data_IF_255979214356
#
_entry.id   IF_255979214356
#
_cell.length_a   1.000
_cell.length_b   1.000
_cell.length_c   1.000
_cell.angle_alpha   90.00
_cell.angle_beta   90.00
_cell.angle_gamma   90.00
#
_symmetry.space_group_name_H-M   'P 1'
#
loop_
_entity.id
_entity.type
_entity.pdbx_description
1 polymer ?
#
# COMPACT_ATOMS: atom_id res chain seq x y z
N UNK A 1 -8.30 -3.41 7.91
CA UNK A 1 -7.73 -4.72 8.24
C UNK A 1 -7.49 -5.20 6.85
N UNK A 2 -6.30 -6.43 6.81
CA UNK A 2 -5.53 -6.64 5.70
C UNK A 2 -5.69 -8.31 5.53
N UNK A 3 -7.27 -8.74 4.44
CA UNK A 3 -7.21 -10.03 4.73
C UNK A 3 -6.63 -10.90 2.87
N UNK A 4 -6.15 -11.63 3.11
CA UNK A 4 -5.70 -13.07 2.02
C UNK A 4 -7.07 -13.42 1.74
N UNK A 5 -7.18 -13.49 0.30
CA UNK A 5 -8.84 -14.36 -0.06
C UNK A 5 -7.58 -15.03 -1.04
N UNK A 6 -8.02 -16.44 -0.85
CA UNK A 6 -7.73 -17.88 -1.88
C UNK A 6 -8.91 -18.37 -2.37
N UNK A 7 -8.92 -17.46 -3.80
CA UNK A 7 -9.82 -17.73 -4.83
C UNK A 7 -10.24 -19.20 -5.31
N UNK A 8 -9.28 -20.00 -5.44
CA UNK A 8 -9.33 -21.30 -5.70
C UNK A 8 -9.83 -22.45 -4.57
N UNK A 9 -9.34 -21.79 -3.26
CA UNK A 9 -9.83 -23.13 -2.33
C UNK A 9 -10.63 -22.14 -1.40
N UNK A 10 -11.29 -20.82 -1.84
CA UNK A 10 -12.88 -20.03 -1.46
C UNK A 10 -12.38 -20.01 -0.26
N UNK A 11 -11.16 -19.63 0.64
CA UNK A 11 -10.98 -18.97 2.03
C UNK A 11 -10.12 -17.89 2.13
N UNK A 12 -10.54 -17.50 3.53
CA UNK A 12 -9.63 -16.01 3.87
C UNK A 12 -8.90 -16.23 5.39
N UNK A 13 -7.94 -15.84 5.53
CA UNK A 13 -7.01 -15.52 6.79
C UNK A 13 -6.72 -13.71 6.98
N UNK A 14 -6.93 -13.54 8.05
CA UNK A 14 -6.33 -12.17 8.47
C UNK A 14 -5.11 -12.34 8.02
N UNK A 15 -4.41 -11.05 7.38
CA UNK A 15 -2.53 -10.97 7.47
C UNK A 15 -2.17 -10.34 8.60
N UNK A 16 -1.41 -11.08 8.97
CA UNK A 16 -0.68 -10.44 10.41
C UNK A 16 0.78 -9.33 10.18
N UNK A 17 1.41 -9.02 8.80
CA UNK A 17 2.14 -8.55 8.56
C UNK A 17 1.31 -6.96 8.25
N UNK A 18 2.36 -6.32 8.93
CA UNK A 18 2.22 -4.69 8.65
C UNK A 18 1.36 -4.35 7.11
N UNK A 19 0.54 -3.18 7.48
CA UNK A 19 0.36 -3.12 6.02
C UNK A 19 1.67 -2.32 5.29
N UNK A 20 2.48 -1.15 5.45
CA UNK A 20 3.60 -0.55 4.56
C UNK A 20 4.61 -1.39 3.92
N UNK A 21 4.85 -3.18 5.09
CA UNK A 21 5.59 -4.28 4.35
C UNK A 21 4.96 -4.84 3.14
N UNK A 22 3.84 -5.27 3.54
CA UNK A 22 2.66 -5.72 2.35
C UNK A 22 2.73 -4.90 0.94
N UNK A 23 2.21 -3.77 1.38
CA UNK A 23 2.26 -2.77 -0.13
C UNK A 23 3.43 -2.55 -0.48
N UNK A 24 4.91 -2.12 0.17
CA UNK A 24 5.92 -2.49 -0.57
C UNK A 24 6.36 -3.37 -0.98
N UNK A 25 5.88 -5.08 -0.43
CA UNK A 25 6.26 -6.10 -1.45
C UNK A 25 5.56 -6.30 -1.98
N UNK A 26 4.14 -6.02 -2.48
CA UNK A 26 3.38 -5.95 -3.83
C UNK A 26 3.87 -4.85 -4.87
N UNK A 27 4.17 -3.93 -4.21
CA UNK A 27 4.90 -3.16 -5.13
C UNK A 27 6.07 -3.15 -6.00
N UNK A 28 6.89 -4.52 -5.28
CA UNK A 28 7.99 -4.89 -6.10
C UNK A 28 7.93 -6.11 -6.55
N UNK A 29 6.52 -6.90 -7.10
CA UNK A 29 6.20 -7.87 -7.43
C UNK A 29 5.95 -9.09 -6.59
N UNK A 30 5.96 -8.41 -5.35
CA UNK A 30 6.09 -10.15 -4.59
C UNK A 30 4.31 -10.03 -3.88
N UNK A 31 3.60 -10.71 -4.94
CA UNK A 31 1.95 -11.13 -4.66
C UNK A 31 1.98 -12.48 -3.57
N UNK A 32 1.00 -12.24 -2.96
CA UNK A 32 0.99 -13.02 -1.88
C UNK A 32 0.55 -14.41 -2.64
N UNK A 33 0.59 -15.42 -1.73
CA UNK A 33 0.38 -16.66 -2.40
C UNK A 33 -0.50 -17.14 -1.17
N UNK A 34 -1.33 -18.64 -1.48
CA UNK A 34 -1.66 -18.99 0.25
C UNK A 34 -0.63 -19.93 0.75
N UNK A 35 -1.17 -19.32 2.23
CA UNK A 35 0.33 -20.23 3.41
C UNK A 35 -0.52 -22.27 2.69
N UNK A 36 -1.76 -22.32 2.94
CA UNK A 36 -1.55 -23.67 2.62
C UNK A 36 -1.32 -24.29 1.19
N UNK A 37 -1.55 -23.61 0.28
CA UNK A 37 -1.69 -23.84 -1.05
C UNK A 37 -0.61 -23.91 -2.16
N UNK A 38 0.07 -22.70 -1.87
CA UNK A 38 1.09 -21.95 -3.02
C UNK A 38 0.62 -21.20 -4.25
N UNK A 39 -0.88 -20.95 -4.45
CA UNK A 39 -1.42 -20.25 -5.29
C UNK A 39 -1.53 -18.62 -5.11
N UNK A 40 -1.88 -17.87 -5.95
CA UNK A 40 -1.93 -16.49 -5.68
C UNK A 40 -3.10 -15.99 -5.30
N UNK A 41 -3.01 -15.18 -4.13
CA UNK A 41 -4.23 -14.97 -3.33
C UNK A 41 -4.79 -13.13 -4.08
N UNK A 42 -5.82 -13.02 -3.37
CA UNK A 42 -6.52 -11.32 -3.62
C UNK A 42 -6.05 -11.20 -2.09
N UNK A 43 -5.45 -9.63 -2.36
CA UNK A 43 -5.12 -8.59 -0.67
C UNK A 43 -7.08 -8.31 -0.67
N UNK A 44 -7.53 -8.22 0.25
CA UNK A 44 -9.14 -7.36 0.39
C UNK A 44 -8.70 -6.52 1.52
N UNK A 45 -8.76 -5.76 1.43
CA UNK A 45 -8.31 -4.13 2.64
C UNK A 45 -9.60 -3.89 3.18
N UNK A 46 -10.14 -3.24 4.57
CA UNK A 46 -11.25 -3.19 5.32
C UNK A 46 -10.60 -1.58 5.54
N UNK A 47 -11.69 -0.66 5.65
CA UNK A 47 -11.22 0.67 5.68
C UNK A 47 -12.69 1.15 6.70
N UNK A 48 -12.26 1.44 8.18
CA UNK A 48 -13.30 2.04 8.62
C UNK A 48 -13.76 3.64 7.86
N UNK A 49 -14.43 3.13 7.38
CA UNK A 49 -15.34 4.47 7.12
C UNK A 49 -16.38 5.10 8.51
N UNK A 50 -15.91 6.60 8.57
CA UNK A 50 -17.30 6.62 9.59
C UNK A 50 -18.69 6.73 8.86
N UNK A 51 -19.50 7.18 9.45
CA UNK A 51 -21.41 7.39 8.89
C UNK A 51 -21.75 5.90 8.41
N UNK A 52 -21.90 4.50 8.52
CA UNK A 52 -22.45 3.60 8.58
C UNK A 52 -22.20 3.16 7.05
N UNK A 53 -21.02 3.63 6.12
CA UNK A 53 -20.86 3.19 4.83
C UNK A 53 -21.05 1.48 4.67
N UNK A 54 -21.58 0.94 4.23
CA UNK A 54 -21.88 -0.61 3.91
C UNK A 54 -20.71 -0.62 2.79
N UNK A 55 -20.40 -1.94 2.49
CA UNK A 55 -19.46 -2.26 1.92
C UNK A 55 -18.21 -1.39 1.66
N UNK A 56 -17.46 -1.76 3.00
CA UNK A 56 -16.03 -1.18 3.09
C UNK A 56 -14.70 -1.56 3.02
N UNK A 57 -15.46 -2.97 2.49
CA UNK A 57 -14.27 -4.10 1.15
C UNK A 57 -13.89 -3.64 0.23
N UNK A 58 -12.38 -3.99 -0.08
CA UNK A 58 -11.71 -3.23 -1.19
C UNK A 58 -10.56 -4.22 -1.82
N UNK A 59 -10.96 -4.53 -2.81
CA UNK A 59 -9.16 -5.46 -3.55
C UNK A 59 -8.93 -4.77 -4.27
N UNK A 60 -7.50 -5.13 -3.60
CA UNK A 60 -6.17 -4.45 -4.19
C UNK A 60 -5.85 -5.24 -5.72
N UNK A 61 -6.18 -3.92 -6.25
CA UNK A 61 -5.57 -4.47 -7.75
C UNK A 61 -4.16 -3.81 -8.26
N UNK A 62 -3.34 -2.88 -7.59
CA UNK A 62 -2.20 -2.57 -7.92
C UNK A 62 -1.37 -1.94 -6.83
N UNK A 63 -0.35 -1.66 -6.74
CA UNK A 63 0.27 -0.69 -5.67
C UNK A 63 1.52 -0.15 -6.12
N UNK A 64 1.98 1.10 -6.24
CA UNK A 64 3.39 1.39 -6.41
C UNK A 64 3.57 2.48 -5.67
N UNK A 65 5.05 2.35 -5.37
CA UNK A 65 5.65 2.80 -4.76
C UNK A 65 7.01 3.39 -5.59
N UNK A 66 7.72 5.13 -4.88
CA UNK A 66 8.56 5.94 -5.67
C UNK A 66 10.09 4.77 -5.86
N UNK A 67 10.31 4.64 -6.99
CA UNK A 67 11.75 3.80 -7.91
C UNK A 67 12.81 4.09 -6.47
N UNK A 68 12.64 5.98 -6.28
CA UNK A 68 13.83 6.55 -5.50
C UNK A 68 12.97 6.92 -4.54
N UNK A 69 12.80 6.40 -3.48
CA UNK A 69 12.07 7.29 -2.12
C UNK A 69 13.62 8.24 -1.66
N UNK A 70 12.75 9.15 -1.22
CA UNK A 70 13.25 10.93 -0.52
C UNK A 70 13.73 10.14 0.61
N UNK A 71 15.18 10.89 1.05
CA UNK A 71 15.73 10.34 2.20
C UNK A 71 16.35 11.63 2.90
N UNK A 72 16.37 11.54 3.66
CA UNK A 72 17.35 12.93 4.86
C UNK A 72 17.18 11.98 6.59
N UNK A 73 18.16 13.12 6.68
CA UNK A 73 18.45 13.06 8.32
C UNK A 73 18.04 14.42 9.19
N UNK A 74 17.17 14.03 10.09
CA UNK A 74 16.78 14.69 11.17
C UNK A 74 17.95 15.65 11.99
N UNK A 75 17.48 16.77 12.58
CA UNK A 75 18.19 17.22 13.24
C UNK A 75 19.40 16.59 14.62
N UNK A 76 18.34 15.04 15.05
CA UNK A 76 18.62 14.28 16.03
C UNK A 76 19.80 13.26 15.52
N UNK A 77 20.18 13.00 13.83
CA UNK A 77 20.75 12.71 13.06
C UNK A 77 20.03 11.05 12.73
N UNK A 78 18.93 11.00 12.85
CA UNK A 78 18.12 10.01 12.39
C UNK A 78 17.33 9.88 11.14
N UNK A 79 18.14 9.17 10.39
CA UNK A 79 17.87 8.54 9.37
C UNK A 79 16.47 8.83 8.30
N UNK A 80 15.26 9.15 7.85
CA UNK A 80 14.77 9.09 7.39
C UNK A 80 14.06 8.78 5.76
N UNK A 81 13.38 7.51 5.94
CA UNK A 81 12.95 7.22 4.09
C UNK A 81 11.29 7.61 4.02
N UNK A 82 11.13 8.38 3.07
CA UNK A 82 9.43 8.59 2.86
C UNK A 82 9.76 7.69 1.52
N UNK A 83 8.20 7.13 1.71
CA UNK A 83 7.74 5.73 0.55
C UNK A 83 5.68 6.54 0.81
N UNK A 84 5.57 7.68 0.19
CA UNK A 84 4.25 7.17 -0.54
C UNK A 84 3.93 5.95 -1.22
N UNK A 85 2.73 5.69 -1.51
CA UNK A 85 2.53 4.93 -2.08
C UNK A 85 1.02 5.52 -3.04
N UNK A 86 1.14 5.01 -3.81
CA UNK A 86 -0.43 5.42 -4.98
C UNK A 86 -1.22 3.53 -4.83
N UNK A 87 -2.23 3.57 -4.72
CA UNK A 87 -2.69 2.16 -4.03
C UNK A 87 -4.11 2.04 -4.66
N UNK A 88 -4.08 1.14 -5.88
CA UNK A 88 -5.36 1.03 -6.72
C UNK A 88 -6.37 -0.15 -6.11
N UNK A 89 -8.13 0.08 -6.03
CA UNK A 89 -8.62 -0.83 -5.33
C UNK A 89 -9.86 -1.25 -6.47
N UNK A 90 -10.21 -1.87 -6.84
CA UNK A 90 -11.69 -2.51 -6.67
C UNK A 90 -12.71 -2.22 -5.52
N UNK A 91 -13.73 -1.51 -5.37
CA UNK A 91 -14.88 -1.43 -4.45
C UNK A 91 -15.95 -2.70 -5.16
N UNK A 92 -16.62 -3.49 -4.22
CA UNK A 92 -17.88 -3.82 -4.37
C UNK A 92 -18.51 -3.00 -5.26
N UNK A 93 -19.07 -3.17 -6.11
CA UNK A 93 -20.15 -2.63 -6.92
C UNK A 93 -20.07 -0.79 -7.63
N UNK A 94 -18.76 -0.60 -7.45
CA UNK A 94 -18.39 0.58 -7.67
C UNK A 94 -17.11 0.95 -8.96
N UNK A 95 -16.86 1.65 -9.14
CA UNK A 95 -15.38 2.27 -10.06
C UNK A 95 -14.16 1.89 -9.25
N UNK A 96 -13.04 2.22 -9.62
CA UNK A 96 -11.84 2.01 -9.11
C UNK A 96 -11.43 2.59 -7.98
N UNK A 97 -11.04 2.81 -7.20
CA UNK A 97 -10.90 3.79 -5.50
C UNK A 97 -9.50 4.18 -5.96
N UNK A 98 -8.93 5.63 -5.66
CA UNK A 98 -7.14 5.48 -4.99
C UNK A 98 -7.36 5.51 -4.02
N UNK A 99 -6.18 5.09 -3.15
CA UNK A 99 -5.69 5.52 -1.47
C UNK A 99 -3.88 5.80 -2.06
N UNK A 100 -3.75 7.01 -1.03
CA UNK A 100 -2.42 7.75 -1.41
C UNK A 100 -1.89 7.55 0.36
N UNK A 101 -1.58 5.99 0.85
CA UNK A 101 -1.08 6.57 2.12
C UNK A 101 0.37 6.64 2.21
N UNK A 102 1.10 6.68 3.33
CA UNK A 102 2.60 7.23 2.90
C UNK A 102 2.97 7.04 4.70
N UNK A 103 4.22 6.73 4.58
CA UNK A 103 4.76 5.77 5.51
C UNK A 103 6.67 7.01 5.85
N UNK A 104 6.50 7.55 7.06
CA UNK A 104 8.03 7.70 7.32
C UNK A 104 8.79 6.82 7.75
N UNK A 105 9.72 5.52 7.14
CA UNK A 105 10.67 4.78 8.14
C UNK A 105 12.18 5.69 8.76
N UNK A 106 12.04 5.87 10.35
CA UNK A 106 12.86 6.74 11.06
C UNK A 106 13.66 5.56 11.06
N UNK A 107 15.22 5.51 10.75
CA UNK A 107 15.76 4.51 11.60
C UNK A 107 16.67 5.36 12.30
N UNK A 108 17.13 5.00 13.76
CA UNK A 108 17.49 4.96 15.01
C UNK A 108 18.67 4.44 15.68
N UNK A 109 19.29 5.24 16.26
CA UNK A 109 19.70 3.47 16.98
C UNK A 109 19.30 2.85 18.29
N UNK A 110 17.62 3.40 18.24
CA UNK A 110 16.90 2.50 18.91
C UNK A 110 16.30 1.85 18.27
N UNK A 111 16.52 1.68 17.49
CA UNK A 111 15.78 1.07 16.12
C UNK A 111 14.72 1.81 15.18
N UNK A 112 13.97 0.99 14.18
CA UNK A 112 13.29 1.36 13.35
C UNK A 112 11.83 1.53 13.79
N UNK A 113 11.56 2.84 13.55
CA UNK A 113 9.97 3.46 13.69
C UNK A 113 9.03 3.67 12.40
N UNK A 114 8.02 3.23 12.25
CA UNK A 114 6.63 3.98 11.15
C UNK A 114 5.82 4.86 11.12
N UNK A 115 5.82 5.59 10.90
CA UNK A 115 5.17 6.89 10.83
C UNK A 115 4.00 7.18 10.11
N UNK A 116 2.90 6.41 9.77
CA UNK A 116 1.87 6.70 8.92
C UNK A 116 1.62 7.89 8.84
N UNK A 117 0.65 8.00 7.70
CA UNK A 117 -0.14 9.36 7.16
C UNK A 117 -0.79 9.29 6.32
N UNK A 118 -1.70 9.72 5.59
CA UNK A 118 -2.11 9.69 4.83
C UNK A 118 -2.40 11.27 4.07
N UNK A 119 -2.45 11.48 2.67
CA UNK A 119 -2.18 12.46 1.77
C UNK A 119 -1.17 13.19 2.26
N UNK A 120 0.23 13.38 1.58
CA UNK A 120 1.16 14.27 1.58
C UNK A 120 1.08 15.31 1.23
N UNK A 121 0.71 16.52 1.71
CA UNK A 121 0.16 17.76 1.11
C UNK A 121 1.84 18.51 0.75
N UNK A 122 3.10 17.87 1.38
CA UNK A 122 4.17 18.37 1.00
C UNK A 122 4.78 17.66 -0.18
N UNK A 123 3.78 16.63 -0.69
CA UNK A 123 4.86 15.47 -1.48
C UNK A 123 4.98 16.28 -2.86
N UNK A 124 6.73 15.55 -3.08
CA UNK A 124 7.63 16.58 -4.27
C UNK A 124 7.37 16.00 -5.93
N UNK A 125 6.95 16.92 -6.75
CA UNK A 125 6.24 16.61 -8.52
C UNK A 125 6.86 15.37 -9.15
N UNK A 126 8.75 15.31 -8.71
CA UNK A 126 8.99 14.15 -9.24
C UNK A 126 8.19 12.56 -8.87
N UNK A 127 8.25 12.76 -7.44
CA UNK A 127 8.12 11.59 -6.74
C UNK A 127 6.50 11.04 -7.33
N UNK A 128 5.44 12.16 -6.94
CA UNK A 128 3.85 12.30 -8.08
C UNK A 128 4.23 11.88 -9.24
N UNK A 129 5.10 12.28 -10.10
CA UNK A 129 4.96 12.11 -11.39
C UNK A 129 5.69 10.55 -11.58
N UNK A 130 6.88 10.18 -10.65
CA UNK A 130 6.89 8.45 -10.44
C UNK A 130 5.49 7.58 -10.73
N UNK A 131 4.89 8.01 -9.48
CA UNK A 131 3.88 7.11 -8.96
C UNK A 131 2.86 7.01 -9.98
N UNK A 132 2.06 8.42 -10.37
CA UNK A 132 1.42 8.49 -11.89
C UNK A 132 2.08 7.79 -13.25
N UNK A 133 3.25 8.09 -13.62
CA UNK A 133 3.64 7.36 -14.61
C UNK A 133 3.78 5.74 -14.55
N UNK A 134 4.20 4.98 -13.49
CA UNK A 134 3.65 3.40 -13.10
C UNK A 134 2.40 3.39 -12.94
N UNK A 135 1.78 3.85 -12.92
CA UNK A 135 0.28 3.75 -12.90
C UNK A 135 -0.32 3.83 -14.73
N UNK A 136 0.49 4.87 -15.26
CA UNK A 136 0.09 5.05 -16.14
C UNK A 136 0.48 3.85 -17.45
N UNK A 137 1.55 3.82 -17.00
CA UNK A 137 2.04 2.33 -17.94
C UNK A 137 1.34 0.88 -17.29
N UNK A 138 0.17 0.87 -16.50
CA UNK A 138 -0.56 -0.19 -16.31
C UNK A 138 -1.82 0.07 -16.81
N UNK A 139 -2.18 0.76 -17.55
CA UNK A 139 -3.24 1.14 -17.91
C UNK A 139 -4.38 1.96 -17.07
N UNK A 140 -4.13 2.64 -16.06
CA UNK A 140 -5.09 3.24 -14.86
C UNK A 140 -5.15 4.70 -15.28
N UNK A 141 -4.34 5.45 -15.97
CA UNK A 141 -4.43 6.70 -15.98
C UNK A 141 -4.34 6.64 -17.56
N UNK A 142 -5.02 6.94 -18.26
CA UNK A 142 -4.80 7.30 -19.66
C UNK A 142 -5.09 8.99 -19.83
#
# INVERSE_FOLDING_TARGET
MVEVYCKKYKHSYRLKRRIFDTLLDYSNGNKERCRKHGCECELIFEFPFGLDVKHNRSTLLECFAPKQPQKWHTKQGDKVIFYPFLVIFKRHSRNRAIWLPYWHVVKSKKGVKYKYGQWAPYMDIKLFKDLYRQAAKKGYFK
#
